data_IF_329697883438
#
_entry.id   IF_329697883438
#
_cell.length_a   1.000
_cell.length_b   1.000
_cell.length_c   1.000
_cell.angle_alpha   90.00
_cell.angle_beta   90.00
_cell.angle_gamma   90.00
#
_symmetry.space_group_name_H-M   'P 1'
#
loop_
_entity.id
_entity.type
_entity.pdbx_description
1 polymer ?
#
# COMPACT_ATOMS: atom_id res chain seq x y z
N UNK A 1 48.82 36.16 45.33
CA UNK A 1 47.15 35.92 44.29
C UNK A 1 47.25 35.81 43.39
N UNK A 2 47.40 34.78 42.87
CA UNK A 2 47.00 33.90 41.24
C UNK A 2 45.85 33.75 40.45
N UNK A 3 45.73 34.90 39.70
CA UNK A 3 44.32 34.55 38.93
C UNK A 3 44.42 33.42 37.89
N UNK A 4 43.60 32.51 38.34
CA UNK A 4 43.19 31.20 37.64
C UNK A 4 41.84 31.48 36.20
N UNK A 5 42.84 32.17 35.38
CA UNK A 5 41.71 32.05 34.07
C UNK A 5 41.05 31.08 33.76
N UNK A 6 39.49 30.74 33.53
CA UNK A 6 38.77 29.65 33.35
C UNK A 6 38.86 30.02 31.84
N UNK A 7 39.15 29.23 30.71
CA UNK A 7 39.12 29.04 29.62
C UNK A 7 37.92 28.30 29.20
N UNK A 8 36.42 28.99 29.14
CA UNK A 8 35.11 28.88 28.80
C UNK A 8 35.43 28.11 27.35
N UNK A 9 35.28 26.60 26.98
CA UNK A 9 35.69 26.02 25.65
C UNK A 9 33.76 26.15 25.35
N UNK A 10 33.48 26.64 24.38
CA UNK A 10 32.40 27.04 24.00
C UNK A 10 32.66 25.96 22.58
N UNK A 11 32.16 24.08 23.20
CA UNK A 11 31.83 23.32 22.08
C UNK A 11 30.79 23.55 21.42
N UNK A 12 30.77 23.75 19.73
CA UNK A 12 29.98 23.90 18.66
C UNK A 12 29.29 22.59 19.04
N UNK A 13 28.03 21.58 19.46
CA UNK A 13 27.06 20.92 19.06
C UNK A 13 27.15 20.73 17.30
N UNK A 14 27.49 20.38 16.77
CA UNK A 14 26.77 19.57 14.93
C UNK A 14 25.99 19.84 15.39
N UNK A 15 24.53 19.55 15.11
CA UNK A 15 22.98 18.93 15.18
C UNK A 15 23.27 18.32 13.71
N UNK A 16 24.00 16.98 13.69
CA UNK A 16 23.57 15.77 12.82
C UNK A 16 22.78 15.71 12.25
N UNK A 17 21.98 16.20 11.05
CA UNK A 17 20.55 16.02 10.68
C UNK A 17 20.79 14.74 10.00
N UNK A 18 20.19 13.52 10.65
CA UNK A 18 19.89 12.79 10.37
C UNK A 18 19.27 12.34 8.85
N UNK A 19 19.66 11.73 8.38
CA UNK A 19 19.21 11.60 6.64
C UNK A 19 17.73 10.85 6.70
N UNK A 20 16.78 11.33 6.61
CA UNK A 20 15.00 10.64 6.97
C UNK A 20 15.47 8.97 6.15
N UNK A 21 15.18 8.19 7.63
CA UNK A 21 15.03 7.06 7.10
C UNK A 21 14.24 6.67 5.76
N UNK A 22 14.99 5.81 4.57
CA UNK A 22 14.39 5.47 3.30
C UNK A 22 12.83 4.69 4.02
N UNK A 23 11.81 4.74 3.37
CA UNK A 23 10.50 4.70 3.23
C UNK A 23 10.56 3.46 2.60
N UNK A 24 9.81 2.19 2.98
CA UNK A 24 9.68 1.31 2.35
C UNK A 24 7.79 0.77 2.07
N UNK A 25 7.87 0.74 0.55
CA UNK A 25 5.81 0.07 0.41
C UNK A 25 5.98 -1.46 -0.02
N UNK A 26 5.52 -1.51 0.83
CA UNK A 26 4.88 -2.96 0.61
C UNK A 26 3.61 -3.39 0.26
N UNK A 27 3.74 -3.99 -1.27
CA UNK A 27 2.63 -3.99 -2.13
C UNK A 27 2.68 -5.44 -2.38
N UNK A 28 2.02 -6.53 -2.00
CA UNK A 28 2.06 -7.95 -2.49
C UNK A 28 3.32 -8.76 -1.90
N UNK A 29 3.87 -9.54 -2.44
CA UNK A 29 5.32 -9.60 -2.17
C UNK A 29 6.33 -8.79 -2.97
N UNK A 30 5.98 -7.87 -3.22
CA UNK A 30 6.88 -6.31 -4.18
C UNK A 30 7.60 -5.67 -2.80
N UNK A 31 8.55 -5.55 -2.40
CA UNK A 31 9.19 -4.72 -1.47
C UNK A 31 9.91 -3.14 -2.49
N UNK A 32 9.47 -2.18 -2.34
CA UNK A 32 9.76 -0.62 -2.72
C UNK A 32 10.55 -0.16 -1.97
N UNK A 33 11.43 0.47 -1.93
CA UNK A 33 11.86 1.68 -1.21
C UNK A 33 12.20 2.74 -1.68
N UNK A 34 11.79 3.64 -1.57
CA UNK A 34 11.35 5.18 -1.77
C UNK A 34 12.82 5.94 -1.46
N UNK A 35 13.19 6.94 -2.34
CA UNK A 35 14.45 7.84 -1.76
C UNK A 35 13.79 8.85 -1.56
N UNK A 36 12.59 9.40 -2.19
CA UNK A 36 12.00 10.38 -1.32
C UNK A 36 10.42 10.10 -1.37
N UNK A 37 9.72 11.02 -0.60
CA UNK A 37 8.30 11.44 -0.08
C UNK A 37 8.14 12.42 0.75
N UNK A 38 6.73 12.83 0.27
CA UNK A 38 6.77 14.03 1.36
C UNK A 38 6.01 14.10 2.33
N UNK A 39 6.78 14.87 3.62
CA UNK A 39 6.66 15.13 4.79
C UNK A 39 5.10 14.98 4.97
N UNK A 40 4.24 14.05 5.60
CA UNK A 40 2.91 14.21 6.07
C UNK A 40 3.03 13.14 7.12
N UNK A 41 1.83 13.86 8.30
CA UNK A 41 1.75 13.35 9.43
C UNK A 41 0.84 11.62 9.26
N UNK A 42 0.23 11.89 8.45
CA UNK A 42 -0.98 11.38 8.36
C UNK A 42 -1.23 10.18 7.15
N UNK A 43 -0.27 10.69 5.86
CA UNK A 43 -0.36 10.08 4.80
C UNK A 43 0.54 9.97 3.99
N UNK A 44 1.35 8.87 3.45
CA UNK A 44 1.99 8.87 2.70
C UNK A 44 1.82 9.41 1.11
N UNK A 45 2.83 10.52 0.87
CA UNK A 45 2.81 10.94 -0.46
C UNK A 45 4.12 10.52 -1.46
N UNK A 46 3.85 9.57 -2.28
CA UNK A 46 4.91 9.13 -3.26
C UNK A 46 4.78 10.26 -4.32
N UNK A 47 6.00 10.19 -5.34
CA UNK A 47 5.68 10.53 -6.61
C UNK A 47 5.11 10.17 -7.66
N UNK A 48 4.55 10.53 -8.07
CA UNK A 48 3.48 10.08 -9.18
C UNK A 48 4.32 8.98 -10.36
N UNK A 49 5.63 9.06 -10.60
CA UNK A 49 6.93 8.53 -11.11
C UNK A 49 7.23 7.47 -10.44
N UNK A 50 6.83 7.03 -9.21
CA UNK A 50 7.14 5.81 -8.34
C UNK A 50 5.77 4.61 -8.82
N UNK A 51 4.36 5.01 -8.88
CA UNK A 51 3.46 4.59 -8.90
C UNK A 51 3.75 3.45 -9.44
N UNK A 52 4.53 3.09 -10.72
CA UNK A 52 4.67 1.94 -11.59
C UNK A 52 5.39 0.85 -10.86
N UNK A 53 6.24 1.02 -10.19
CA UNK A 53 7.62 0.22 -9.39
C UNK A 53 6.73 -0.08 -8.02
N UNK A 54 5.63 1.01 -7.79
CA UNK A 54 4.87 0.58 -6.45
C UNK A 54 3.84 -0.50 -6.90
N UNK A 55 3.03 -0.59 -7.43
CA UNK A 55 1.71 -1.18 -7.50
C UNK A 55 0.99 -1.14 -9.30
N UNK A 56 1.92 -0.95 -10.00
CA UNK A 56 1.72 -1.06 -11.30
C UNK A 56 0.70 0.16 -12.24
N UNK A 57 0.66 1.03 -11.11
CA UNK A 57 -0.37 1.86 -11.38
C UNK A 57 -0.06 2.98 -12.14
N UNK A 58 -0.42 3.91 -13.10
CA UNK A 58 0.15 4.70 -13.79
C UNK A 58 -0.95 6.38 -13.97
N UNK A 59 -0.35 7.20 -13.64
CA UNK A 59 -1.12 8.19 -13.87
C UNK A 59 -1.93 8.69 -15.17
N UNK A 60 -3.42 8.39 -15.38
CA UNK A 60 -3.31 8.87 -17.23
C UNK A 60 -4.31 10.37 -16.83
N UNK A 61 -5.04 11.24 -17.48
CA UNK A 61 -6.17 12.19 -17.76
C UNK A 61 -6.85 11.47 -17.08
N UNK A 62 -7.67 9.81 -17.45
CA UNK A 62 -8.66 9.02 -17.19
C UNK A 62 -8.48 8.90 -15.40
N UNK A 63 -7.07 8.88 -15.02
CA UNK A 63 -7.61 8.47 -13.57
C UNK A 63 -6.10 7.84 -13.35
N UNK A 64 -6.09 6.81 -12.34
CA UNK A 64 -5.03 5.84 -12.05
C UNK A 64 -5.25 4.72 -12.84
N UNK A 65 -4.57 4.36 -13.82
CA UNK A 65 -4.71 3.22 -14.55
C UNK A 65 -3.48 1.99 -14.44
N UNK A 66 -3.91 0.48 -14.64
CA UNK A 66 -3.42 -0.32 -14.50
C UNK A 66 -3.73 -1.40 -15.44
N UNK A 67 -3.19 -2.04 -16.44
CA UNK A 67 -3.76 -2.65 -17.64
C UNK A 67 -4.88 -1.99 -17.92
N UNK A 68 -5.91 -2.50 -18.30
CA UNK A 68 -7.45 -2.38 -18.54
C UNK A 68 -8.45 -1.38 -17.71
N UNK A 69 -8.05 -1.21 -16.26
CA UNK A 69 -8.32 -0.90 -15.15
C UNK A 69 -7.72 0.61 -15.10
N UNK A 70 -8.72 1.89 -15.26
CA UNK A 70 -8.70 3.33 -15.17
C UNK A 70 -9.85 3.47 -13.87
N UNK A 71 -8.85 3.92 -12.48
CA UNK A 71 -9.93 4.42 -11.49
C UNK A 71 -10.02 6.11 -11.43
N UNK A 72 -11.03 6.48 -11.84
CA UNK A 72 -10.78 8.10 -11.32
C UNK A 72 -10.35 8.44 -10.27
N UNK A 73 -9.70 9.22 -9.88
CA UNK A 73 -9.21 10.31 -8.39
C UNK A 73 -9.54 11.47 -8.71
N UNK A 74 -9.67 11.74 -7.59
CA UNK A 74 -10.04 13.02 -7.58
C UNK A 74 -9.12 14.39 -7.39
N UNK A 75 -8.73 15.37 -7.79
CA UNK A 75 -7.94 16.40 -7.85
C UNK A 75 -7.58 16.76 -5.65
N UNK A 76 -7.49 15.99 -5.03
CA UNK A 76 -6.86 16.15 -3.88
C UNK A 76 -5.91 15.33 -3.91
N UNK A 77 -6.00 14.22 -4.39
CA UNK A 77 -5.33 12.93 -4.07
C UNK A 77 -3.68 13.57 -4.70
N UNK A 78 -3.79 14.32 -5.67
CA UNK A 78 -2.50 15.14 -6.86
C UNK A 78 -1.80 16.45 -6.41
N UNK A 79 -0.57 16.52 -5.66
CA UNK A 79 -0.62 18.26 -5.69
C UNK A 79 0.96 17.97 -6.69
N UNK A 80 1.29 18.62 -7.77
CA UNK A 80 2.12 18.79 -8.70
C UNK A 80 2.37 17.13 -8.93
N UNK A 81 4.16 16.76 -8.79
CA UNK A 81 4.50 15.37 -8.73
C UNK A 81 4.16 14.54 -8.06
N UNK A 82 3.75 14.81 -6.89
CA UNK A 82 3.00 14.13 -5.27
C UNK A 82 1.75 13.57 -5.94
N UNK A 83 1.79 12.19 -5.46
CA UNK A 83 0.63 11.39 -5.18
C UNK A 83 -0.14 10.86 -4.09
N UNK A 84 -1.15 10.86 -3.58
CA UNK A 84 -1.34 10.85 -1.98
C UNK A 84 -2.19 9.04 -2.15
N UNK A 85 -1.28 8.37 -1.94
CA UNK A 85 -1.21 6.98 -1.93
C UNK A 85 -2.27 6.58 -0.69
N UNK A 86 -1.85 7.05 0.39
CA UNK A 86 -3.02 6.46 1.54
C UNK A 86 -4.21 6.72 0.90
N UNK A 87 -4.46 8.13 0.55
CA UNK A 87 -5.56 8.82 -0.24
C UNK A 87 -6.36 8.00 -1.12
N UNK A 88 -5.46 7.78 -1.75
CA UNK A 88 -5.95 6.75 -2.72
C UNK A 88 -6.50 5.08 -2.26
N UNK A 89 -6.03 4.54 -1.67
CA UNK A 89 -6.09 3.43 -1.23
C UNK A 89 -7.92 3.32 -0.39
N UNK A 90 -7.55 4.44 0.40
CA UNK A 90 -9.57 4.76 1.38
C UNK A 90 -10.08 5.04 0.26
N UNK A 91 -10.22 5.48 -0.76
CA UNK A 91 -11.18 6.20 -1.76
C UNK A 91 -11.80 4.62 -2.06
N UNK A 92 -10.42 3.49 -2.64
CA UNK A 92 -10.44 2.10 -3.41
C UNK A 92 -10.60 1.46 -2.27
N UNK A 93 -11.06 1.56 -0.40
CA UNK A 93 -11.26 0.88 -0.01
C UNK A 93 -10.09 -0.91 0.07
N UNK A 94 -8.68 0.08 -0.14
CA UNK A 94 -7.71 -0.65 0.03
C UNK A 94 -7.44 -0.60 1.10
N UNK A 95 -6.85 -1.73 2.26
CA UNK A 95 -6.57 -1.88 3.86
C UNK A 95 -5.04 -1.60 3.32
N UNK A 96 -4.33 -0.66 4.58
CA UNK A 96 -3.06 -0.81 4.63
C UNK A 96 -2.78 -0.73 5.74
N UNK A 97 -1.16 -0.44 6.33
CA UNK A 97 -1.02 -1.00 8.15
C UNK A 97 0.73 0.34 7.49
N UNK A 98 0.97 0.98 8.40
CA UNK A 98 1.96 1.68 8.50
C UNK A 98 2.94 1.35 9.87
N UNK A 99 3.82 0.96 10.34
CA UNK A 99 5.19 1.29 11.11
C UNK A 99 6.44 1.56 10.50
N UNK A 100 7.12 2.21 11.69
CA UNK A 100 8.29 2.71 11.75
C UNK A 100 9.28 2.94 9.96
N UNK A 101 7.97 3.68 9.36
CA UNK A 101 8.93 4.15 7.88
C UNK A 101 8.08 2.82 6.49
N UNK A 102 7.73 1.65 7.27
CA UNK A 102 7.11 1.02 6.11
C UNK A 102 5.99 0.76 6.29
N UNK A 103 5.68 0.60 4.93
CA UNK A 103 3.87 0.94 4.69
C UNK A 103 3.31 -0.64 3.93
N UNK A 104 2.85 -1.26 4.57
CA UNK A 104 2.19 -2.43 4.01
C UNK A 104 0.87 -2.09 3.23
N UNK A 105 0.48 -2.17 1.59
CA UNK A 105 -1.04 -2.15 1.46
C UNK A 105 -1.32 -3.61 0.76
N UNK A 106 -2.51 -3.95 1.36
CA UNK A 106 -3.33 -5.60 1.17
C UNK A 106 -3.83 -4.93 -0.64
N UNK A 107 -4.18 -6.08 -0.80
CA UNK A 107 -5.22 -6.39 -2.26
C UNK A 107 -6.04 -5.22 -2.32
N UNK A 108 -5.96 -4.70 -3.86
CA UNK A 108 -7.07 -3.41 -4.50
C UNK A 108 -8.13 -4.53 -4.55
N UNK A 109 -9.56 -4.15 -4.01
CA UNK A 109 -10.59 -4.77 -3.78
C UNK A 109 -11.06 -4.71 -5.33
N UNK A 110 -11.16 -3.85 -6.21
CA UNK A 110 -11.46 -3.24 -7.62
C UNK A 110 -10.63 -3.86 -8.65
N UNK A 111 -9.17 -4.25 -8.55
CA UNK A 111 -8.77 -5.47 -9.52
C UNK A 111 -8.61 -6.69 -8.97
N UNK A 112 -9.33 -7.20 -8.05
CA UNK A 112 -9.56 -8.61 -8.21
C UNK A 112 -10.75 -9.59 -8.97
N UNK A 113 -10.52 -8.70 -10.43
CA UNK A 113 -10.95 -9.60 -11.50
C UNK A 113 -12.48 -9.26 -11.64
N UNK A 114 -13.20 -9.95 -12.75
CA UNK A 114 -14.70 -10.38 -13.22
C UNK A 114 -15.57 -10.02 -12.38
N UNK A 115 -15.29 -10.65 -10.99
CA UNK A 115 -16.00 -11.09 -10.12
C UNK A 115 -16.97 -9.98 -9.65
N UNK A 116 -16.39 -8.51 -9.38
CA UNK A 116 -17.15 -7.28 -9.31
C UNK A 116 -18.16 -6.82 -10.42
N UNK A 117 -17.29 -7.23 -11.43
CA UNK A 117 -18.11 -6.72 -12.76
C UNK A 117 -19.13 -7.62 -13.08
N UNK A 118 -18.97 -8.87 -13.04
CA UNK A 118 -20.08 -9.97 -13.57
C UNK A 118 -21.12 -10.64 -12.24
N UNK A 119 -20.91 -10.24 -11.07
CA UNK A 119 -21.31 -10.75 -9.83
C UNK A 119 -21.14 -12.31 -9.50
N UNK A 120 -20.16 -12.84 -10.35
CA UNK A 120 -19.85 -14.15 -10.52
C UNK A 120 -18.66 -14.49 -9.64
N UNK A 121 -19.09 -15.13 -8.45
CA UNK A 121 -17.19 -15.96 -7.79
C UNK A 121 -16.76 -16.30 -8.33
N UNK A 122 -15.66 -16.64 -8.50
CA UNK A 122 -14.51 -17.64 -8.83
C UNK A 122 -14.56 -18.95 -8.27
N UNK A 123 -14.66 -19.66 -9.38
CA UNK A 123 -14.83 -21.33 -9.04
C UNK A 123 -13.23 -21.88 -8.22
N UNK A 124 -13.56 -22.73 -7.24
CA UNK A 124 -12.40 -23.26 -6.93
C UNK A 124 -12.76 -24.53 -6.40
N UNK A 125 -11.93 -25.22 -6.28
CA UNK A 125 -12.29 -26.79 -6.23
C UNK A 125 -11.17 -27.39 -4.52
N UNK A 126 -12.31 -28.00 -3.32
CA UNK A 126 -11.52 -28.37 -2.49
C UNK A 126 -11.98 -30.04 -2.31
N UNK A 127 -11.01 -30.65 -1.53
CA UNK A 127 -11.29 -32.27 -1.38
C UNK A 127 -12.13 -32.23 -0.42
N UNK A 128 -13.10 -33.51 -0.46
CA UNK A 128 -14.01 -33.61 0.63
C UNK A 128 -13.99 -34.60 1.96
N UNK A 129 -14.46 -35.04 2.56
CA UNK A 129 -13.52 -35.91 3.97
C UNK A 129 -13.41 -37.01 3.60
N UNK A 130 -13.61 -37.39 2.18
CA UNK A 130 -13.69 -38.75 1.03
C UNK A 130 -12.25 -38.74 0.07
N UNK A 131 -11.90 -37.50 0.24
CA UNK A 131 -10.60 -37.03 -0.90
C UNK A 131 -11.26 -37.09 -2.42
N UNK A 132 -12.71 -36.65 -2.53
CA UNK A 132 -13.30 -36.50 -3.70
C UNK A 132 -12.87 -34.77 -4.01
N UNK A 133 -12.67 -34.45 -5.44
CA UNK A 133 -12.78 -33.27 -5.57
C UNK A 133 -13.98 -32.38 -5.94
N UNK A 134 -14.55 -31.15 -4.88
CA UNK A 134 -15.46 -30.57 -4.88
C UNK A 134 -16.07 -29.34 -5.42
N UNK A 135 -16.25 -28.73 -6.54
CA UNK A 135 -16.57 -27.35 -6.81
C UNK A 135 -17.43 -26.82 -6.39
N UNK A 136 -16.98 -24.84 -6.07
CA UNK A 136 -18.24 -24.07 -5.84
C UNK A 136 -19.48 -24.61 -6.64
N UNK A 137 -18.69 -24.61 -8.12
CA UNK A 137 -20.06 -24.35 -9.29
C UNK A 137 -20.91 -25.51 -9.00
N UNK A 138 -20.84 -26.52 -8.35
CA UNK A 138 -21.22 -27.84 -8.17
C UNK A 138 -22.76 -27.00 -7.48
N UNK A 139 -22.56 -26.04 -6.30
CA UNK A 139 -23.81 -25.45 -5.89
C UNK A 139 -24.68 -24.77 -6.54
N UNK A 140 -24.46 -24.36 -8.08
CA UNK A 140 -24.93 -23.39 -8.63
C UNK A 140 -26.66 -23.62 -8.09
N UNK A 141 -26.97 -21.79 -8.10
CA UNK A 141 -28.66 -22.08 -7.52
C UNK A 141 -28.48 -22.34 -6.17
N UNK A 142 -28.19 -22.36 -5.47
CA UNK A 142 -27.63 -22.63 -3.79
C UNK A 142 -27.19 -21.61 -3.23
N UNK A 143 -27.15 -20.92 -2.30
CA UNK A 143 -26.39 -20.46 -1.14
C UNK A 143 -25.76 -20.75 -0.63
N UNK A 144 -24.60 -20.83 -0.54
CA UNK A 144 -23.08 -21.29 -0.20
C UNK A 144 -22.91 -20.16 1.01
N UNK A 145 -22.32 -20.51 1.98
CA UNK A 145 -21.38 -20.08 3.31
C UNK A 145 -20.08 -20.57 2.81
N UNK A 146 -19.36 -19.97 2.68
CA UNK A 146 -17.65 -20.38 3.00
C UNK A 146 -16.96 -19.66 4.17
N UNK A 147 -16.56 -20.80 5.17
CA UNK A 147 -16.07 -20.26 6.19
C UNK A 147 -14.73 -20.92 6.07
N UNK A 148 -13.32 -19.88 6.12
CA UNK A 148 -12.13 -20.57 6.61
C UNK A 148 -11.75 -20.00 7.93
N UNK A 149 -11.05 -21.03 8.57
CA UNK A 149 -9.97 -20.63 9.65
C UNK A 149 -9.43 -21.34 9.23
N UNK A 150 -7.81 -21.37 10.28
CA UNK A 150 -6.30 -21.96 10.64
C UNK A 150 -6.86 -22.30 12.12
N UNK A 151 -6.07 -23.48 12.47
CA UNK A 151 -5.62 -24.05 13.79
C UNK A 151 -4.74 -23.66 14.16
N UNK A 152 -3.97 -22.64 15.10
CA UNK A 152 -2.78 -23.16 15.24
C UNK A 152 -2.41 -22.60 16.89
#
# INVERSE_FOLDING_TARGET
MRRREFLLASGAAAAAFAAPAPTTVLYGDRATTLDRVRPDPHDLWVRAADLPRINDFELKPQGACRADLCIPIAKELKSGEWFNLTGFARRIKQAYVADAGAWSFGEIPVVRGDFYRSRMAPDFAVPDRQGRVVHLSDFRGRKVLVVTWASW
#
